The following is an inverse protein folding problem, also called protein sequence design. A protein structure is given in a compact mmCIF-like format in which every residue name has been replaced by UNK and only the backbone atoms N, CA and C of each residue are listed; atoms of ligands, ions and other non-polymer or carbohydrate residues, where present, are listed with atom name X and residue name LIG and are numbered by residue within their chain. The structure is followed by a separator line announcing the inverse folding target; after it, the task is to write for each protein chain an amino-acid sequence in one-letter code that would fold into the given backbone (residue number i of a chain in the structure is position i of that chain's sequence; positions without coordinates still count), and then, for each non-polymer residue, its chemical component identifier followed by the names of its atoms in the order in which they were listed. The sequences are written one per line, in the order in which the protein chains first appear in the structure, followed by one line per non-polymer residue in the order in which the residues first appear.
data_IF_694056909711
#
_entry.id   IF_694056909711
#
_cell.length_a   1.000
_cell.length_b   1.000
_cell.length_c   1.000
_cell.angle_alpha   90.00
_cell.angle_beta   90.00
_cell.angle_gamma   90.00
#
_symmetry.space_group_name_H-M   'P 1'
#
loop_
_entity.id
_entity.type
_entity.pdbx_description
1 polymer ?
#
# COMPACT_ATOMS: atom_id res chain seq x y z
N UNK A 1 4.98 2.07 -15.07
CA UNK A 1 5.49 3.49 -14.58
C UNK A 1 5.02 3.94 -13.22
N UNK A 2 3.83 4.18 -13.07
CA UNK A 2 2.90 4.14 -12.05
C UNK A 2 3.39 3.53 -10.67
N UNK A 3 4.07 2.13 -10.39
CA UNK A 3 4.06 1.39 -9.53
C UNK A 3 5.47 1.81 -8.76
N UNK A 4 5.99 2.63 -9.59
CA UNK A 4 7.81 2.63 -9.41
C UNK A 4 6.99 3.81 -8.42
N UNK A 5 5.92 4.99 -8.62
CA UNK A 5 6.28 6.60 -7.93
C UNK A 5 5.16 6.03 -6.56
N UNK A 6 4.89 4.89 -6.92
CA UNK A 6 3.98 4.72 -5.45
C UNK A 6 4.67 3.42 -4.43
N UNK A 7 5.77 3.07 -5.21
CA UNK A 7 6.99 2.46 -4.42
C UNK A 7 7.12 3.05 -2.95
N UNK A 8 7.23 4.33 -2.56
CA UNK A 8 7.78 4.78 -1.28
C UNK A 8 6.93 4.61 -0.09
N UNK A 9 5.20 4.10 -0.13
CA UNK A 9 3.87 4.26 0.13
C UNK A 9 3.92 2.98 0.68
N UNK A 10 4.11 1.57 -0.15
CA UNK A 10 4.15 0.44 0.22
C UNK A 10 5.51 0.10 1.27
N UNK A 11 6.78 0.47 0.88
CA UNK A 11 7.55 0.32 1.89
C UNK A 11 7.58 1.48 3.10
N UNK A 12 6.99 2.15 3.17
CA UNK A 12 6.06 3.12 4.52
C UNK A 12 5.53 2.08 5.28
N UNK A 13 4.30 1.29 4.70
CA UNK A 13 3.88 0.32 5.25
C UNK A 13 4.66 -0.99 5.65
N UNK A 14 5.27 -0.98 4.77
CA UNK A 14 6.47 -2.20 5.15
C UNK A 14 7.23 -2.31 6.48
N UNK A 15 7.55 -0.63 6.61
CA UNK A 15 8.62 -0.03 7.29
C UNK A 15 8.26 -0.26 8.73
N UNK A 16 6.68 0.29 8.96
CA UNK A 16 5.46 0.03 10.14
C UNK A 16 5.39 -1.19 10.76
N UNK A 17 5.29 -2.28 9.72
CA UNK A 17 4.80 -3.78 9.94
C UNK A 17 6.60 -4.54 10.63
N UNK A 18 7.55 -3.97 9.89
CA UNK A 18 8.88 -4.22 10.45
C UNK A 18 9.53 -3.88 11.90
N UNK A 19 8.78 -2.83 12.22
CA UNK A 19 8.90 -2.27 13.44
C UNK A 19 8.19 -3.18 14.60
N UNK A 20 7.11 -3.09 14.26
CA UNK A 20 5.91 -3.87 15.01
C UNK A 20 5.96 -5.51 15.28
N UNK A 21 6.41 -6.10 14.20
CA UNK A 21 6.98 -7.74 14.10
C UNK A 21 8.20 -7.78 14.84
N UNK A 22 8.93 -7.16 13.89
CA UNK A 22 10.55 -7.25 14.03
C UNK A 22 11.05 -7.92 12.84
N UNK A 23 12.64 -7.99 12.56
CA UNK A 23 13.03 -8.13 11.51
C UNK A 23 12.98 -9.73 11.30
N UNK A 24 12.59 -10.61 12.26
CA UNK A 24 13.57 -12.00 12.04
C UNK A 24 11.85 -12.87 11.11
N UNK A 25 10.96 -11.95 11.53
CA UNK A 25 9.68 -12.26 10.97
C UNK A 25 9.24 -11.39 9.57
N UNK A 26 10.03 -10.83 9.39
CA UNK A 26 9.59 -9.48 8.00
C UNK A 26 10.36 -10.32 6.82
N UNK A 27 9.71 -10.13 5.45
CA UNK A 27 10.56 -10.53 3.96
C UNK A 27 11.67 -9.00 4.21
N UNK A 28 13.08 -10.21 3.84
CA UNK A 28 14.16 -9.11 3.79
C UNK A 28 14.57 -8.58 2.58
N UNK A 29 13.93 -7.07 2.19
CA UNK A 29 14.18 -6.38 0.99
C UNK A 29 15.46 -5.91 0.66
N UNK A 30 17.03 -6.69 -0.53
CA UNK A 30 18.11 -6.40 -0.90
C UNK A 30 17.75 -4.83 -1.55
N UNK A 31 16.75 -4.14 -1.94
CA UNK A 31 16.67 -2.73 -1.81
C UNK A 31 15.23 -2.43 -2.29
N UNK A 32 14.73 -1.20 -1.96
CA UNK A 32 13.52 -0.50 -1.79
C UNK A 32 12.69 -0.76 -2.79
N UNK A 33 12.87 -0.94 -3.79
CA UNK A 33 11.79 -1.65 -5.20
C UNK A 33 11.50 -2.66 -5.28
N UNK A 34 12.04 -3.40 -4.42
CA UNK A 34 11.57 -4.65 -4.48
C UNK A 34 10.89 -5.40 -3.66
N UNK A 35 9.81 -4.56 -2.87
CA UNK A 35 9.14 -4.30 -1.92
C UNK A 35 8.05 -4.99 -2.93
N UNK A 36 7.82 -4.83 -3.88
CA UNK A 36 6.82 -5.20 -5.06
C UNK A 36 7.10 -7.09 -5.36
N UNK A 37 7.94 -7.69 -5.02
CA UNK A 37 8.16 -8.92 -5.55
C UNK A 37 7.68 -9.33 -3.93
N UNK A 38 6.93 -8.43 -2.79
CA UNK A 38 6.46 -9.05 -1.80
C UNK A 38 4.89 -9.18 -2.12
N UNK A 39 4.62 -8.48 -2.90
CA UNK A 39 3.14 -7.75 -2.92
C UNK A 39 2.19 -8.86 -4.93
N UNK A 40 1.18 -9.27 -4.14
CA UNK A 40 0.11 -9.84 -5.45
C UNK A 40 -0.67 -9.04 -5.68
N UNK A 41 -0.72 -8.37 -6.29
CA UNK A 41 -2.07 -7.33 -7.27
C UNK A 41 -3.18 -8.21 -7.11
N UNK A 42 -4.65 -7.95 -6.37
CA UNK A 42 -5.85 -9.04 -6.67
C UNK A 42 -6.82 -7.81 -7.35
N UNK A 43 -7.31 -6.48 -6.98
CA UNK A 43 -7.93 -6.04 -7.51
C UNK A 43 -7.82 -3.91 -7.62
N UNK A 44 -8.52 -3.59 -8.48
CA UNK A 44 -8.27 -1.85 -8.75
C UNK A 44 -9.77 -1.43 -8.67
N UNK A 45 -9.91 -1.17 -7.04
CA UNK A 45 -11.43 -0.71 -6.87
C UNK A 45 -11.44 1.19 -6.84
N UNK A 46 -12.43 1.58 -8.07
CA UNK A 46 -12.47 2.94 -7.82
C UNK A 46 -13.78 3.85 -7.62
N UNK A 47 -13.63 4.25 -6.13
CA UNK A 47 -14.85 4.81 -5.20
C UNK A 47 -16.09 5.79 -5.81
N UNK A 48 -17.18 5.33 -5.51
CA UNK A 48 -18.11 6.47 -6.25
C UNK A 48 -18.02 7.61 -6.16
N UNK A 49 -18.43 8.41 -7.17
CA UNK A 49 -18.24 10.34 -6.87
C UNK A 49 -19.29 10.65 -5.36
N UNK A 50 -19.54 9.94 -4.81
CA UNK A 50 -20.45 10.21 -3.92
C UNK A 50 -19.36 10.26 -2.47
N UNK A 51 -18.25 9.43 -2.51
CA UNK A 51 -17.33 9.62 -1.60
C UNK A 51 -16.41 10.62 -1.37
N UNK A 52 -15.67 11.11 -2.86
CA UNK A 52 -14.48 11.98 -3.23
C UNK A 52 -14.97 12.99 -3.54
N UNK A 53 -14.45 14.18 -3.84
CA UNK A 53 -14.24 15.38 -4.74
C UNK A 53 -14.34 14.82 -6.14
N UNK A 54 -15.24 14.64 -6.69
CA UNK A 54 -15.31 14.68 -8.35
C UNK A 54 -14.27 14.89 -9.20
N UNK A 55 -13.50 16.28 -8.79
CA UNK A 55 -12.48 16.50 -9.60
C UNK A 55 -11.20 15.81 -9.42
N UNK A 56 -10.85 15.00 -8.17
CA UNK A 56 -9.82 14.13 -8.17
C UNK A 56 -9.79 12.77 -8.51
N UNK A 57 -9.39 12.20 -9.31
CA UNK A 57 -9.06 11.15 -9.64
C UNK A 57 -8.80 10.21 -8.36
N UNK A 58 -9.78 9.02 -8.29
CA UNK A 58 -9.27 8.35 -6.94
C UNK A 58 -9.96 7.05 -7.28
N UNK A 59 -8.30 5.95 -6.61
CA UNK A 59 -8.70 4.66 -6.71
C UNK A 59 -7.74 3.89 -5.39
N UNK A 60 -8.60 2.35 -5.37
CA UNK A 60 -7.90 2.13 -4.67
C UNK A 60 -6.88 0.36 -5.04
N UNK A 61 -5.68 0.15 -4.52
CA UNK A 61 -4.96 -1.01 -5.01
C UNK A 61 -5.36 -1.91 -3.66
N UNK A 62 -6.39 -2.94 -3.96
CA UNK A 62 -6.08 -4.10 -2.79
C UNK A 62 -5.11 -4.89 -3.59
N UNK A 63 -4.02 -5.87 -2.59
CA UNK A 63 -3.40 -6.66 -2.88
C UNK A 63 -2.68 -7.47 -1.73
N UNK A 64 -2.66 -8.71 -2.12
CA UNK A 64 -1.81 -9.86 -0.81
C UNK A 64 -0.22 -9.12 -0.70
N UNK A 65 0.17 -9.42 0.55
CA UNK A 65 1.46 -8.76 0.90
C UNK A 65 1.81 -10.44 1.86
N UNK A 66 3.56 -10.28 1.76
CA UNK A 66 4.14 -11.39 2.91
C UNK A 66 4.22 -11.42 4.02
N UNK A 67 4.24 -9.84 4.40
CA UNK A 67 4.15 -9.64 6.00
C UNK A 67 3.18 -9.74 6.56
N UNK A 68 1.87 -9.14 5.85
CA UNK A 68 0.45 -9.51 6.74
C UNK A 68 -0.54 -10.03 6.02
N UNK A 69 -0.35 -12.01 5.45
CA UNK A 69 -0.87 -12.40 5.22
C UNK A 69 -2.54 -12.97 5.34
N UNK A 70 -2.67 -12.63 6.55
CA UNK A 70 -4.04 -12.14 6.69
C UNK A 70 -5.21 -10.93 6.50
N UNK A 71 -4.20 -10.04 6.55
CA UNK A 71 -5.10 -8.44 5.97
C UNK A 71 -4.63 -7.95 4.72
N UNK A 72 -3.77 -8.76 4.22
CA UNK A 72 -3.22 -8.04 2.25
C UNK A 72 -2.77 -6.84 2.87
N UNK A 73 -2.78 -6.17 1.85
CA UNK A 73 -2.45 -4.58 1.54
C UNK A 73 -3.37 -4.11 0.50
N UNK A 74 -3.82 -2.40 1.14
CA UNK A 74 -4.34 -1.63 0.67
C UNK A 74 -4.14 -0.34 0.28
N UNK A 75 -4.01 0.32 -0.62
CA UNK A 75 -3.04 1.44 -1.02
C UNK A 75 -4.14 2.23 -2.06
N UNK A 76 -4.60 3.74 -0.92
CA UNK A 76 -5.47 4.50 -1.83
C UNK A 76 -4.60 5.54 -2.64
N UNK A 77 -5.07 5.88 -4.12
CA UNK A 77 -4.23 6.66 -4.74
C UNK A 77 -5.26 7.75 -4.78
N UNK A 78 -4.97 8.92 -4.80
CA UNK A 78 -5.66 10.48 -5.18
C UNK A 78 -4.48 11.03 -6.17
N UNK A 79 -5.34 11.39 -7.47
CA UNK A 79 -4.32 12.73 -8.59
C UNK A 79 -3.27 11.52 -8.33
N UNK A 80 -3.14 10.40 -9.00
CA UNK A 80 -2.30 9.49 -9.46
C UNK A 80 -0.87 9.30 -8.43
N UNK A 81 -1.04 9.69 -7.09
CA UNK A 81 -0.28 10.14 -5.94
C UNK A 81 -1.18 8.83 -4.79
N UNK A 82 -0.18 8.00 -3.81
CA UNK A 82 -1.31 7.54 -2.65
C UNK A 82 -1.33 8.84 -1.64
N UNK A 83 -2.19 8.57 -1.10
CA UNK A 83 -3.37 9.26 -0.02
C UNK A 83 -2.07 9.43 0.97
N UNK A 84 -2.03 10.48 1.70
CA UNK A 84 -1.51 10.70 2.92
C UNK A 84 -1.72 10.22 4.55
N UNK A 85 -2.83 9.74 4.26
CA UNK A 85 -3.49 8.90 5.54
C UNK A 85 -3.07 7.33 5.30
N UNK A 86 -3.15 6.75 4.10
CA UNK A 86 -2.38 5.73 4.03
C UNK A 86 -0.99 5.40 4.15
N UNK A 87 0.07 6.80 4.56
CA UNK A 87 1.33 6.56 4.76
C UNK A 87 1.18 6.44 6.25
N UNK A 88 0.24 6.50 7.48
CA UNK A 88 0.38 6.28 9.08
C UNK A 88 0.65 4.78 9.53
N UNK A 89 0.00 3.88 8.06
CA UNK A 89 -0.18 2.39 8.59
C UNK A 89 -1.62 2.58 9.74
N UNK A 90 -2.04 3.16 9.77
CA UNK A 90 -3.40 2.58 10.93
C UNK A 90 -4.06 1.61 10.38
N UNK A 91 -3.52 0.05 11.41
CA UNK A 91 -4.57 -0.60 10.65
C UNK A 91 -6.24 0.06 11.17
N UNK A 92 -7.19 -0.95 10.11
CA UNK A 92 -8.21 -0.45 9.60
C UNK A 92 -8.72 -0.59 11.04
N UNK A 93 -9.34 0.34 11.28
CA UNK A 93 -11.03 1.08 12.44
C UNK A 93 -12.03 0.35 12.12
#
# INVERSE_FOLDING_TARGET
MILRITAPLVLQNYDVYRDMIGDESMPLLANPIQVWDEVTFSYIYVPPHVEYDRHIPTFELLAECSWDPEHGLEVRFRNGVADDADQIGETGR
#
